data_IF_157333125818
#
_entry.id   IF_157333125818
#
_cell.length_a   1.000
_cell.length_b   1.000
_cell.length_c   1.000
_cell.angle_alpha   90.00
_cell.angle_beta   90.00
_cell.angle_gamma   90.00
#
_symmetry.space_group_name_H-M   'P 1'
#
loop_
_entity.id
_entity.type
_entity.pdbx_description
1 polymer ?
#
# COMPACT_ATOMS: atom_id res chain seq x y z
N UNK A 1 -7.57 -8.63 2.80
CA UNK A 1 -8.79 -8.87 3.00
C UNK A 1 -9.67 -8.74 1.55
N UNK A 2 -8.84 -7.90 0.64
CA UNK A 2 -9.51 -7.41 -0.83
C UNK A 2 -9.65 -8.66 -1.51
N UNK A 3 -8.52 -9.69 -1.84
CA UNK A 3 -8.30 -10.62 -2.29
C UNK A 3 -9.46 -12.20 -1.77
N UNK A 4 -9.95 -11.97 -0.47
CA UNK A 4 -10.85 -12.60 0.17
C UNK A 4 -12.42 -12.39 -0.58
N UNK A 5 -12.64 -10.85 -0.34
CA UNK A 5 -14.02 -10.17 -0.74
C UNK A 5 -14.01 -10.58 -2.43
N UNK A 6 -13.07 -10.43 -2.50
CA UNK A 6 -13.18 -11.04 -4.71
C UNK A 6 -13.41 -12.17 -4.89
N UNK A 7 -12.87 -12.86 -3.92
CA UNK A 7 -12.93 -14.29 -3.92
C UNK A 7 -14.32 -14.50 -4.00
N UNK A 8 -14.81 -14.52 -2.79
CA UNK A 8 -16.40 -14.79 -2.48
C UNK A 8 -17.03 -14.47 -3.01
N UNK A 9 -17.12 -12.89 -3.76
CA UNK A 9 -18.40 -12.26 -4.86
C UNK A 9 -18.01 -13.19 -5.74
N UNK A 10 -16.84 -13.66 -6.62
CA UNK A 10 -17.14 -14.44 -7.92
C UNK A 10 -17.41 -15.84 -7.68
N UNK A 11 -17.52 -16.35 -6.46
CA UNK A 11 -17.95 -17.85 -5.82
C UNK A 11 -19.40 -17.63 -6.01
N UNK A 12 -19.67 -16.78 -5.45
CA UNK A 12 -21.68 -16.23 -5.15
C UNK A 12 -22.20 -16.24 -6.35
N UNK A 13 -21.71 -15.99 -7.54
CA UNK A 13 -22.09 -15.87 -8.89
C UNK A 13 -22.58 -16.94 -9.44
N UNK A 14 -24.44 -17.16 -9.55
CA UNK A 14 -24.78 -18.49 -10.14
C UNK A 14 -25.41 -17.82 -11.42
N UNK A 15 -24.92 -18.29 -12.82
CA UNK A 15 -25.84 -17.98 -14.21
C UNK A 15 -27.61 -18.01 -13.94
N UNK A 16 -27.70 -18.89 -13.43
CA UNK A 16 -29.18 -19.02 -13.59
C UNK A 16 -30.21 -17.78 -12.45
N UNK A 17 -29.47 -17.38 -11.71
CA UNK A 17 -29.39 -16.54 -10.61
C UNK A 17 -29.18 -14.81 -10.61
N UNK A 18 -29.63 -13.83 -12.09
CA UNK A 18 -29.07 -12.66 -12.00
C UNK A 18 -28.78 -12.02 -10.57
N UNK A 19 -29.37 -12.35 -9.88
CA UNK A 19 -29.56 -11.30 -8.57
C UNK A 19 -28.18 -11.97 -7.24
N UNK A 20 -27.83 -12.61 -7.62
CA UNK A 20 -26.21 -13.56 -7.38
C UNK A 20 -25.30 -12.06 -7.32
N UNK A 21 -25.44 -11.93 -9.23
CA UNK A 21 -24.41 -10.95 -9.47
C UNK A 21 -24.23 -9.45 -8.30
N UNK A 22 -23.23 -9.32 -7.21
CA UNK A 22 -22.88 -8.17 -6.58
C UNK A 22 -22.14 -7.41 -6.98
N UNK A 23 -21.88 -6.24 -7.18
CA UNK A 23 -20.95 -5.43 -7.36
C UNK A 23 -20.23 -5.21 -6.02
N UNK A 24 -19.23 -5.01 -7.02
CA UNK A 24 -17.31 -4.49 -5.71
C UNK A 24 -17.20 -3.27 -5.99
N UNK A 25 -17.09 -2.47 -5.13
CA UNK A 25 -16.66 -0.90 -5.53
C UNK A 25 -15.57 -1.05 -4.83
N UNK A 26 -14.17 -0.57 -5.34
CA UNK A 26 -13.18 -0.47 -4.28
C UNK A 26 -12.40 0.46 -4.69
N UNK A 27 -12.06 1.14 -3.98
CA UNK A 27 -11.30 2.34 -3.83
C UNK A 27 -10.02 2.24 -3.14
N UNK A 28 -8.72 2.34 -3.23
CA UNK A 28 -7.48 2.50 -2.37
C UNK A 28 -6.84 4.13 -2.71
N UNK A 29 -6.04 4.41 -2.05
CA UNK A 29 -5.54 5.85 -1.86
C UNK A 29 -3.73 5.06 -1.21
N UNK A 30 -2.74 5.77 -1.97
CA UNK A 30 -1.60 6.07 -0.96
C UNK A 30 -1.10 7.45 -1.22
N UNK A 31 -0.56 8.39 0.07
CA UNK A 31 -0.20 9.81 -0.61
C UNK A 31 -0.80 10.21 -1.13
N UNK A 32 -0.64 11.10 -2.50
CA UNK A 32 -1.40 12.19 -3.09
C UNK A 32 -2.14 11.25 -4.36
N UNK A 33 -1.66 9.71 -4.33
CA UNK A 33 -2.29 8.76 -5.37
C UNK A 33 -3.50 8.02 -5.09
N UNK A 34 -4.24 7.76 -5.52
CA UNK A 34 -5.53 6.85 -5.36
C UNK A 34 -5.95 6.21 -7.10
N UNK A 35 -7.29 5.07 -6.49
CA UNK A 35 -7.80 4.73 -7.36
C UNK A 35 -9.39 3.78 -7.36
N UNK A 36 -10.13 4.08 -7.64
CA UNK A 36 -11.63 4.26 -7.51
C UNK A 36 -12.12 3.16 -8.46
N UNK A 37 -12.41 1.89 -8.53
CA UNK A 37 -13.49 1.22 -9.27
C UNK A 37 -14.63 0.24 -9.26
N UNK A 38 -15.42 -0.16 -10.48
CA UNK A 38 -16.12 -1.19 -10.26
C UNK A 38 -16.18 -2.61 -10.31
N UNK A 39 -16.08 -3.73 -9.92
CA UNK A 39 -16.42 -4.39 -10.46
C UNK A 39 -17.32 -5.41 -10.25
N UNK A 40 -17.83 -5.99 -11.61
CA UNK A 40 -18.90 -6.91 -11.79
C UNK A 40 -18.08 -8.08 -11.27
N UNK A 41 -18.45 -9.10 -10.73
CA UNK A 41 -17.71 -10.35 -10.62
C UNK A 41 -18.32 -11.17 -11.89
N UNK A 42 -17.04 -12.06 -13.02
CA UNK A 42 -17.22 -12.54 -14.09
C UNK A 42 -17.55 -11.85 -15.31
N UNK A 43 -17.80 -10.28 -15.36
CA UNK A 43 -17.60 -9.54 -16.09
C UNK A 43 -16.99 -8.77 -16.56
N UNK A 44 -16.42 -8.19 -14.92
CA UNK A 44 -15.74 -7.14 -16.14
C UNK A 44 -13.84 -7.80 -15.02
N UNK A 45 -13.11 -6.71 -15.29
CA UNK A 45 -11.68 -7.27 -15.05
C UNK A 45 -11.65 -7.70 -13.39
N UNK A 46 -11.52 -8.28 -12.17
CA UNK A 46 -11.81 -8.67 -10.91
C UNK A 46 -10.31 -8.13 -10.36
N UNK A 47 -10.36 -8.17 -8.94
CA UNK A 47 -9.39 -7.57 -8.03
C UNK A 47 -7.81 -8.59 -8.34
N UNK A 48 -7.84 -9.72 -8.70
CA UNK A 48 -6.83 -10.53 -9.02
C UNK A 48 -6.08 -10.32 -10.79
N UNK A 49 -7.09 -10.10 -11.55
CA UNK A 49 -6.69 -9.81 -12.77
C UNK A 49 -5.64 -8.62 -12.42
N UNK A 50 -5.99 -7.32 -11.58
CA UNK A 50 -5.70 -6.82 -11.81
C UNK A 50 -4.39 -5.87 -11.02
N UNK A 51 -3.78 -6.63 -10.01
CA UNK A 51 -2.49 -7.25 -9.27
C UNK A 51 -1.42 -6.74 -9.60
N UNK A 52 -0.83 -7.00 -11.21
CA UNK A 52 0.39 -6.12 -11.52
C UNK A 52 0.33 -5.04 -11.73
N UNK A 53 -1.08 -3.85 -11.51
CA UNK A 53 -0.90 -3.09 -12.29
C UNK A 53 -1.45 -1.91 -10.91
N UNK A 54 -0.96 -2.68 -9.70
CA UNK A 54 -1.12 -2.08 -8.36
C UNK A 54 1.09 -1.84 -8.14
N UNK A 55 1.17 -0.73 -7.90
CA UNK A 55 2.34 -0.51 -7.12
C UNK A 55 2.68 -1.48 -6.44
N UNK A 56 4.00 -2.21 -6.34
CA UNK A 56 4.67 -2.81 -6.00
C UNK A 56 5.77 -2.85 -5.00
N UNK A 57 5.44 -3.09 -3.78
CA UNK A 57 6.46 -2.68 -2.98
C UNK A 57 7.95 -2.13 -3.02
N UNK A 58 8.11 -0.94 -2.95
CA UNK A 58 9.70 -0.89 -3.00
C UNK A 58 10.93 -1.67 -2.20
N UNK A 59 10.85 -3.00 -2.53
CA UNK A 59 12.22 -3.61 -1.78
C UNK A 59 13.28 -2.75 -2.52
N UNK A 60 14.28 -2.71 -1.61
CA UNK A 60 15.68 -1.69 -2.24
C UNK A 60 16.65 -3.58 -2.38
N UNK A 61 17.08 -3.44 -3.41
CA UNK A 61 18.34 -4.51 -3.51
C UNK A 61 19.15 -4.63 -2.27
N UNK A 62 19.89 -5.70 -1.81
CA UNK A 62 20.44 -5.67 -0.94
C UNK A 62 21.74 -5.66 -1.19
N UNK A 63 22.08 -5.47 -1.98
CA UNK A 63 23.49 -4.68 -2.48
C UNK A 63 22.82 -3.54 -2.33
N UNK A 64 22.41 -2.43 -2.78
CA UNK A 64 22.40 -1.02 -2.88
C UNK A 64 21.95 -0.93 -1.21
N UNK A 65 21.23 -1.21 -0.52
CA UNK A 65 21.17 -1.03 0.93
C UNK A 65 22.81 -1.41 1.66
N UNK A 66 23.35 -2.32 1.57
CA UNK A 66 24.78 -3.10 1.94
C UNK A 66 26.10 -1.97 1.17
N UNK A 67 25.97 -1.73 0.15
CA UNK A 67 27.05 -1.27 -0.52
C UNK A 67 27.04 0.26 -0.74
N UNK A 68 25.95 0.65 -1.64
CA UNK A 68 25.78 1.71 -2.14
C UNK A 68 24.27 2.65 -1.48
N UNK A 69 24.23 3.11 -0.21
CA UNK A 69 23.10 3.82 0.28
C UNK A 69 23.13 5.31 -0.29
N UNK A 70 21.89 5.72 -0.73
CA UNK A 70 21.64 7.01 -1.69
C UNK A 70 20.48 7.63 -0.93
N UNK A 71 19.77 6.98 -0.32
CA UNK A 71 18.68 7.51 0.54
C UNK A 71 18.29 7.37 1.71
N UNK A 72 17.54 7.77 2.75
CA UNK A 72 17.39 7.61 4.19
C UNK A 72 17.00 6.57 4.78
N UNK A 73 15.96 5.97 3.77
CA UNK A 73 15.51 4.23 3.80
C UNK A 73 16.32 3.60 3.68
N UNK A 74 17.01 3.73 2.72
CA UNK A 74 18.38 2.55 2.72
C UNK A 74 19.14 2.19 3.77
N UNK A 75 19.22 3.37 4.42
CA UNK A 75 19.93 3.08 5.98
C UNK A 75 19.02 2.76 7.35
N UNK A 76 17.80 2.94 6.51
CA UNK A 76 17.09 2.19 7.81
C UNK A 76 16.90 0.84 7.78
N UNK A 77 16.63 0.50 6.37
CA UNK A 77 16.58 -1.33 5.93
C UNK A 77 17.51 -1.56 5.87
N UNK A 78 19.20 -1.25 6.00
CA UNK A 78 19.68 -1.97 5.99
C UNK A 78 19.93 -1.91 8.08
N UNK A 79 19.90 -0.98 8.99
CA UNK A 79 20.04 -1.01 10.30
C UNK A 79 19.04 -2.28 10.64
N UNK A 80 17.65 -2.27 9.83
CA UNK A 80 16.99 -3.21 10.71
C UNK A 80 17.08 -4.39 10.08
N UNK A 81 16.99 -5.23 8.47
CA UNK A 81 17.50 -6.03 7.78
C UNK A 81 18.70 -7.07 8.17
N UNK A 82 19.96 -5.70 8.12
CA UNK A 82 21.28 -6.66 7.86
C UNK A 82 21.84 -6.31 9.34
N UNK A 83 21.56 -5.20 9.96
CA UNK A 83 22.52 -5.05 10.98
C UNK A 83 21.94 -5.33 12.43
N UNK A 84 20.66 -5.14 12.35
CA UNK A 84 19.97 -5.99 13.60
C UNK A 84 20.17 -7.72 13.46
N UNK A 85 20.05 -8.18 13.12
CA UNK A 85 20.06 -9.47 13.45
C UNK A 85 21.39 -9.81 13.74
N UNK A 86 22.64 -9.09 13.47
CA UNK A 86 24.02 -9.10 13.30
C UNK A 86 24.28 -8.83 15.10
N UNK A 87 24.19 -7.35 15.54
CA UNK A 87 24.12 -7.34 16.44
C UNK A 87 23.09 -7.97 17.77
N UNK A 88 22.02 -8.44 17.65
CA UNK A 88 20.92 -9.44 18.30
C UNK A 88 20.88 -10.64 17.54
N UNK A 89 21.47 -11.29 17.77
CA UNK A 89 21.79 -12.83 17.70
C UNK A 89 20.64 -13.51 17.83
N UNK A 90 19.12 -14.17 17.79
CA UNK A 90 17.99 -14.97 17.81
C UNK A 90 17.10 -13.98 18.05
N UNK A 91 17.16 -12.70 18.18
CA UNK A 91 16.53 -11.51 19.01
C UNK A 91 15.89 -10.90 17.88
N UNK A 92 14.12 -11.26 17.54
CA UNK A 92 13.19 -10.59 16.59
C UNK A 92 13.50 -9.29 16.90
N UNK A 93 13.68 -8.36 15.28
CA UNK A 93 12.86 -6.59 15.76
C UNK A 93 11.24 -6.81 15.96
N UNK A 94 11.26 -6.20 16.77
CA UNK A 94 9.73 -6.03 17.09
C UNK A 94 9.60 -4.60 16.84
N UNK A 95 8.66 -4.18 15.64
CA UNK A 95 8.07 -2.70 15.40
C UNK A 95 7.99 -2.02 16.25
N UNK A 96 6.72 -2.44 17.47
CA UNK A 96 5.79 -1.55 18.38
C UNK A 96 6.73 -1.27 19.61
N UNK A 97 7.93 -1.96 19.69
CA UNK A 97 8.67 -1.66 20.90
C UNK A 97 9.84 -0.35 20.33
N UNK A 98 9.91 0.63 21.04
CA UNK A 98 10.39 1.98 21.18
C UNK A 98 11.41 2.14 20.98
N UNK A 99 12.29 1.12 22.20
CA UNK A 99 13.84 0.47 22.01
C UNK A 99 14.54 0.13 21.20
N UNK A 100 13.66 -0.65 20.33
CA UNK A 100 14.29 -1.31 19.20
C UNK A 100 13.94 -0.46 17.79
N UNK A 101 13.28 0.48 17.55
CA UNK A 101 13.28 1.35 16.80
C UNK A 101 14.13 2.64 16.99
N UNK A 102 14.06 3.34 18.56
CA UNK A 102 15.80 3.98 18.93
C UNK A 102 17.01 3.24 18.48
N UNK A 103 17.06 1.73 18.32
CA UNK A 103 18.24 1.66 18.20
C UNK A 103 18.15 1.56 16.46
N UNK A 104 17.46 1.20 15.70
CA UNK A 104 17.47 0.80 14.52
C UNK A 104 17.67 2.78 14.25
N UNK A 105 16.91 3.70 14.17
CA UNK A 105 17.36 5.09 14.55
C UNK A 105 18.55 5.73 14.71
N UNK A 106 19.29 4.81 15.61
CA UNK A 106 20.85 5.14 16.20
C UNK A 106 21.82 5.22 15.04
N UNK A 107 21.46 3.80 14.73
CA UNK A 107 22.36 2.71 13.93
C UNK A 107 22.00 3.45 13.09
N UNK A 108 21.03 3.81 11.94
CA UNK A 108 20.30 4.48 10.96
C UNK A 108 21.12 5.81 10.45
N UNK A 109 21.38 6.01 11.32
CA UNK A 109 22.17 7.69 11.66
C UNK A 109 23.40 7.69 11.62
N UNK A 110 23.96 7.18 11.92
CA UNK A 110 25.49 6.39 12.07
C UNK A 110 26.00 5.93 10.43
N UNK A 111 25.18 5.05 10.02
CA UNK A 111 25.21 4.92 8.45
C UNK A 111 25.01 6.13 7.66
N UNK A 112 23.87 6.77 7.69
CA UNK A 112 23.88 8.17 7.02
C UNK A 112 24.67 9.02 7.29
N UNK A 113 25.40 9.04 8.48
CA UNK A 113 26.55 10.21 8.29
C UNK A 113 28.06 9.89 7.52
N UNK A 114 28.61 8.20 7.33
CA UNK A 114 29.41 8.19 6.59
C UNK A 114 29.09 8.16 5.06
N UNK A 115 27.74 8.25 4.51
CA UNK A 115 27.65 8.09 2.99
C UNK A 115 27.31 9.69 3.02
N UNK A 116 27.05 10.67 4.13
CA UNK A 116 26.26 11.80 3.65
C UNK A 116 24.57 12.00 3.12
N UNK A 117 24.14 11.32 3.58
CA UNK A 117 22.90 11.70 3.37
C UNK A 117 22.11 11.86 4.80
N UNK A 118 21.24 12.69 4.28
CA UNK A 118 20.35 13.60 5.08
C UNK A 118 18.92 12.94 5.19
N UNK A 119 18.36 13.49 6.19
CA UNK A 119 16.42 13.19 6.31
C UNK A 119 16.33 11.92 7.05
N UNK A 120 17.45 11.28 7.82
CA UNK A 120 16.96 9.82 8.82
C UNK A 120 16.22 10.82 10.16
N UNK A 121 15.03 9.99 10.36
CA UNK A 121 14.27 10.77 11.64
C UNK A 121 13.55 9.63 11.96
N UNK A 122 12.64 9.86 13.40
CA UNK A 122 12.24 9.11 14.28
C UNK A 122 10.73 8.62 13.11
N UNK A 123 10.30 9.20 12.43
CA UNK A 123 8.99 9.20 11.46
C UNK A 123 9.18 8.09 10.53
N UNK A 124 10.11 8.65 9.55
CA UNK A 124 10.58 7.80 8.61
C UNK A 124 11.00 6.37 9.03
N UNK A 125 11.83 6.01 10.11
CA UNK A 125 12.56 5.11 10.45
C UNK A 125 11.12 4.02 11.17
N UNK A 126 9.85 4.81 11.79
CA UNK A 126 8.70 4.04 11.79
C UNK A 126 8.26 3.59 10.70
N UNK A 127 8.00 4.67 9.87
CA UNK A 127 7.25 4.20 8.25
C UNK A 127 7.62 3.28 7.48
N UNK A 128 8.96 2.91 7.82
CA UNK A 128 9.89 1.90 7.07
C UNK A 128 9.62 0.41 7.46
N UNK A 129 10.11 0.70 9.20
CA UNK A 129 10.05 -0.58 9.22
C UNK A 129 8.22 -0.92 9.84
N UNK A 130 7.49 -0.29 10.05
CA UNK A 130 6.55 -0.82 9.94
C UNK A 130 5.65 -0.89 8.55
N UNK A 131 6.42 -0.45 7.48
CA UNK A 131 5.66 -0.65 6.04
C UNK A 131 4.45 0.17 6.13
N UNK A 132 4.54 1.77 6.56
CA UNK A 132 3.50 2.27 6.95
C UNK A 132 2.79 2.56 5.13
N UNK A 133 1.97 2.71 4.78
CA UNK A 133 1.52 3.25 3.81
C UNK A 133 1.15 4.81 3.81
N UNK A 134 1.40 5.74 3.24
CA UNK A 134 0.89 7.47 3.69
C UNK A 134 -0.46 7.61 3.27
N UNK A 135 -1.33 8.12 4.59
CA UNK A 135 -2.94 8.60 4.01
C UNK A 135 -2.93 9.76 4.36
N UNK A 136 -3.39 10.44 2.82
CA UNK A 136 -3.61 11.71 3.11
C UNK A 136 -4.99 12.25 2.82
N UNK A 137 -5.60 13.01 4.08
CA UNK A 137 -7.12 13.19 3.84
C UNK A 137 -8.05 13.19 2.82
N UNK A 138 -7.20 14.49 1.80
CA UNK A 138 -7.75 15.30 0.84
C UNK A 138 -7.83 13.63 -0.34
N UNK A 139 -7.11 12.92 -0.77
CA UNK A 139 -7.12 12.07 -1.48
C UNK A 139 -8.28 10.82 -1.12
N UNK A 140 -7.79 10.57 0.27
CA UNK A 140 -9.19 9.25 1.02
C UNK A 140 -10.56 10.41 0.51
N UNK A 141 -10.74 11.30 0.74
CA UNK A 141 -11.85 12.19 0.69
C UNK A 141 -12.47 11.53 -0.78
N UNK A 142 -11.91 12.30 -1.85
CA UNK A 142 -11.93 12.16 -3.20
C UNK A 142 -12.31 10.65 -3.56
N UNK A 143 -11.36 10.06 -3.22
CA UNK A 143 -11.60 8.25 -3.68
C UNK A 143 -12.54 8.31 -2.47
N UNK A 144 -13.32 8.29 -1.24
CA UNK A 144 -14.35 7.75 -1.15
C UNK A 144 -15.82 8.51 -1.80
N UNK A 145 -15.33 9.71 -2.29
CA UNK A 145 -16.14 10.09 -2.94
C UNK A 145 -16.52 9.49 -4.01
N UNK A 146 -15.61 9.11 -4.89
CA UNK A 146 -15.69 8.40 -6.60
C UNK A 146 -16.58 7.16 -6.17
N UNK A 147 -16.32 6.35 -5.42
CA UNK A 147 -17.23 5.01 -4.84
C UNK A 147 -18.32 5.17 -4.66
N UNK A 148 -18.73 6.65 -4.08
CA UNK A 148 -20.16 6.78 -3.62
C UNK A 148 -20.64 7.00 -4.77
N UNK A 149 -20.00 7.67 -5.86
CA UNK A 149 -20.80 7.89 -6.88
C UNK A 149 -21.50 6.85 -7.75
N UNK A 150 -20.05 5.71 -7.81
CA UNK A 150 -20.68 4.57 -8.69
C UNK A 150 -21.75 3.42 -8.04
N UNK A 151 -21.86 3.95 -6.48
CA UNK A 151 -23.00 3.35 -5.48
C UNK A 151 -24.36 3.77 -5.96
N UNK A 152 -24.33 5.37 -5.98
CA UNK A 152 -25.61 5.76 -6.63
C UNK A 152 -25.73 5.76 -8.17
N UNK A 153 -25.01 5.35 -8.68
CA UNK A 153 -25.14 5.11 -10.12
C UNK A 153 -25.99 3.60 -10.13
N UNK A 154 -25.50 2.63 -9.46
CA UNK A 154 -25.65 1.63 -9.49
C UNK A 154 -27.35 1.03 -8.89
N UNK A 155 -27.61 2.18 -7.58
CA UNK A 155 -28.67 2.06 -7.15
C UNK A 155 -29.50 2.55 -7.56
N UNK A 156 -29.43 3.74 -8.50
CA UNK A 156 -30.55 4.44 -9.73
C UNK A 156 -30.54 3.74 -11.02
N UNK A 157 -30.00 2.53 -11.32
CA UNK A 157 -29.88 2.01 -12.28
C UNK A 157 -29.57 2.76 -13.47
N UNK A 158 -28.41 3.63 -13.34
CA UNK A 158 -28.02 4.07 -14.09
C UNK A 158 -26.26 3.84 -14.39
N UNK A 159 -26.33 2.46 -14.87
CA UNK A 159 -25.62 1.91 -15.21
C UNK A 159 -24.94 1.80 -16.37
N UNK A 160 -25.24 2.01 -17.63
CA UNK A 160 -24.49 2.69 -18.69
C UNK A 160 -23.68 3.93 -18.35
N UNK A 161 -23.65 4.41 -17.46
CA UNK A 161 -22.21 5.27 -16.98
C UNK A 161 -21.70 4.76 -16.17
N UNK A 162 -21.67 4.08 -15.57
CA UNK A 162 -20.59 3.37 -14.97
C UNK A 162 -18.93 3.65 -15.00
N UNK A 163 -18.30 4.30 -14.52
CA UNK A 163 -16.98 4.10 -14.68
C UNK A 163 -16.12 2.48 -13.66
N UNK A 164 -15.69 1.98 -14.75
CA UNK A 164 -15.03 0.62 -14.13
C UNK A 164 -13.55 0.89 -13.70
N UNK A 165 -13.03 2.00 -14.30
CA UNK A 165 -11.50 2.37 -13.40
C UNK A 165 -11.58 3.70 -13.80
N UNK A 166 -11.17 4.11 -12.25
CA UNK A 166 -11.11 6.23 -11.94
C UNK A 166 -9.32 5.79 -11.29
N UNK A 167 -8.56 6.94 -11.64
CA UNK A 167 -7.03 6.89 -11.67
C UNK A 167 -7.43 8.42 -10.72
N UNK A 168 -6.64 8.72 -9.57
CA UNK A 168 -6.32 10.09 -9.23
C UNK A 168 -4.75 10.68 -8.99
N UNK A 169 -4.45 11.73 -9.37
CA UNK A 169 -2.71 11.58 -8.77
C UNK A 169 -3.13 12.86 -8.55
N UNK A 170 -2.75 13.61 -6.96
CA UNK A 170 -2.86 14.80 -6.94
C UNK A 170 -1.41 15.74 -7.08
N UNK A 171 -0.88 16.74 -6.92
CA UNK A 171 0.30 17.21 -7.30
C UNK A 171 0.71 17.42 -5.67
N UNK A 172 2.47 17.56 -4.98
CA UNK A 172 2.65 18.25 -4.50
C UNK A 172 2.72 19.74 -4.33
#
# INVERSE_FOLDING_TARGET
>A
ARRWINATLVHMVDEKNPSSLKPLIDGGSEGLKGQARVILPTITSCYECSLDMLPKRTTFPICTIANTPRLPEHCIEWASVLEWPRANPGKKLDNDNPEHVQWVLDTALGRAESFHITGVNWSLTQGVIKNIIPAVASTNAIIAAACTQEAFKIATSTAPYLNNYMMYTGNE
#
